data_IF_948783971529
#
_entry.id   IF_948783971529
#
_cell.length_a   1.000
_cell.length_b   1.000
_cell.length_c   1.000
_cell.angle_alpha   90.00
_cell.angle_beta   90.00
_cell.angle_gamma   90.00
#
_symmetry.space_group_name_H-M   'P 1'
#
loop_
_entity.id
_entity.type
_entity.pdbx_description
1 polymer ?
#
# COMPACT_ATOMS: atom_id res chain seq x y z
N UNK A 1 9.39 -22.00 3.66
CA UNK A 1 10.06 -20.77 3.21
C UNK A 1 9.16 -19.82 4.05
N UNK A 2 9.97 -18.52 4.74
CA UNK A 2 9.86 -17.44 5.01
C UNK A 2 8.98 -16.22 4.41
N UNK A 3 8.55 -15.85 4.18
CA UNK A 3 7.34 -15.29 3.26
C UNK A 3 6.95 -13.37 4.28
N UNK A 4 7.16 -12.88 3.43
CA UNK A 4 6.31 -11.46 3.23
C UNK A 4 6.42 -10.74 2.35
N UNK A 5 5.25 -10.51 1.48
CA UNK A 5 5.01 -9.95 0.46
C UNK A 5 4.15 -8.47 0.98
N UNK A 6 4.28 -8.12 1.53
CA UNK A 6 3.44 -6.39 2.15
C UNK A 6 4.16 -5.98 3.33
N UNK A 7 5.60 -5.28 2.54
CA UNK A 7 6.23 -4.22 3.60
C UNK A 7 6.43 -3.07 2.95
N UNK A 8 6.76 -1.52 3.57
CA UNK A 8 6.86 -0.60 3.15
C UNK A 8 7.81 -0.20 3.90
N UNK A 9 8.47 0.73 2.80
CA UNK A 9 10.04 1.24 2.89
C UNK A 9 9.76 3.07 3.12
N UNK A 10 10.95 3.65 3.65
CA UNK A 10 11.21 4.65 3.84
C UNK A 10 11.31 5.85 2.27
N UNK A 11 12.29 4.51 1.48
CA UNK A 11 12.83 4.96 0.16
C UNK A 11 11.39 5.69 -0.48
N UNK A 12 10.01 4.72 -0.39
CA UNK A 12 8.97 4.95 -1.35
C UNK A 12 7.56 5.25 -1.20
N UNK A 13 7.80 5.23 0.69
CA UNK A 13 6.88 5.52 1.12
C UNK A 13 6.92 6.29 2.40
N UNK A 14 6.00 5.55 3.67
CA UNK A 14 5.71 5.86 5.22
C UNK A 14 6.76 4.63 5.87
N UNK A 15 7.16 3.39 5.51
CA UNK A 15 7.83 2.93 5.98
C UNK A 15 8.99 3.72 7.30
N UNK A 16 9.70 3.27 8.12
CA UNK A 16 10.64 4.07 8.96
C UNK A 16 12.00 3.55 8.75
N UNK A 17 12.13 2.36 8.00
CA UNK A 17 13.16 1.44 7.73
C UNK A 17 13.72 2.26 6.01
N UNK A 18 14.89 2.24 5.77
CA UNK A 18 15.80 2.57 4.27
C UNK A 18 15.74 0.42 3.89
N UNK A 19 15.88 0.72 2.47
CA UNK A 19 15.66 -0.59 2.03
C UNK A 19 17.46 -1.59 2.44
N UNK A 20 18.34 -1.10 2.76
CA UNK A 20 19.34 -1.94 3.52
C UNK A 20 19.18 -2.01 4.82
N UNK A 21 18.20 -1.34 5.77
CA UNK A 21 17.74 -1.93 6.48
C UNK A 21 17.05 -3.23 6.68
N UNK A 22 16.24 -2.50 5.86
CA UNK A 22 15.26 -4.33 5.60
C UNK A 22 15.76 -5.01 4.98
N UNK A 23 16.68 -5.01 4.40
CA UNK A 23 17.03 -6.95 3.60
C UNK A 23 18.57 -7.29 4.46
N UNK A 24 18.96 -6.24 5.24
CA UNK A 24 19.89 -6.83 6.54
C UNK A 24 18.90 -7.38 7.23
N UNK A 25 18.16 -6.98 8.16
CA UNK A 25 17.16 -7.50 9.35
C UNK A 25 16.73 -8.62 8.64
N UNK A 26 15.90 -8.64 7.10
CA UNK A 26 15.34 -9.71 6.61
C UNK A 26 16.47 -10.62 6.63
N UNK A 27 17.44 -10.70 5.73
CA UNK A 27 18.11 -11.93 5.82
C UNK A 27 19.17 -12.19 7.34
N UNK A 28 19.27 -11.07 7.95
CA UNK A 28 20.15 -11.55 9.16
C UNK A 28 19.09 -12.55 10.19
N UNK A 29 18.59 -11.19 10.98
CA UNK A 29 17.50 -11.99 12.24
C UNK A 29 16.28 -12.63 12.28
N UNK A 30 15.27 -12.03 11.10
CA UNK A 30 14.26 -12.51 10.26
C UNK A 30 14.28 -13.71 9.73
N UNK A 31 15.23 -13.74 8.85
CA UNK A 31 15.56 -14.73 8.09
C UNK A 31 14.29 -15.36 7.06
N UNK A 32 14.16 -14.21 6.53
CA UNK A 32 13.04 -14.11 5.09
C UNK A 32 13.85 -14.97 3.86
N UNK A 33 13.37 -15.84 2.98
CA UNK A 33 13.24 -16.15 2.22
C UNK A 33 12.73 -15.50 0.51
N UNK A 34 11.67 -15.25 0.92
CA UNK A 34 10.76 -13.99 -0.02
C UNK A 34 10.12 -13.21 0.56
N UNK A 35 10.82 -11.73 -0.16
CA UNK A 35 10.42 -10.11 0.16
C UNK A 35 9.35 -9.69 -1.00
N UNK A 36 8.60 -8.83 -0.79
CA UNK A 36 8.66 -7.88 -1.74
C UNK A 36 7.94 -6.23 -1.03
N UNK A 37 8.58 -5.45 -1.74
CA UNK A 37 8.67 -3.83 -1.25
C UNK A 37 7.29 -3.42 -1.72
N UNK A 38 6.29 -2.59 -1.28
CA UNK A 38 5.10 -2.84 -1.60
C UNK A 38 4.50 -1.05 -1.37
N UNK A 39 5.44 -0.14 -1.65
CA UNK A 39 5.52 1.30 -1.32
C UNK A 39 3.96 1.86 -2.05
N UNK A 40 3.74 2.69 -1.06
CA UNK A 40 1.79 3.54 -1.47
C UNK A 40 2.45 4.15 -2.89
N UNK A 41 1.36 3.79 -3.72
CA UNK A 41 1.46 4.59 -5.32
C UNK A 41 3.08 4.92 -5.72
N UNK A 42 3.90 4.14 -5.40
CA UNK A 42 5.70 4.08 -5.68
C UNK A 42 6.37 3.05 -5.86
N UNK A 43 6.72 2.80 -7.18
CA UNK A 43 7.69 1.98 -7.68
C UNK A 43 9.38 2.25 -7.42
N UNK A 44 9.58 3.75 -7.21
CA UNK A 44 10.88 4.30 -7.55
C UNK A 44 11.79 3.29 -6.32
N UNK A 45 11.71 2.75 -5.11
CA UNK A 45 12.42 1.60 -4.49
C UNK A 45 12.62 0.43 -5.05
N UNK A 46 11.78 0.09 -6.20
CA UNK A 46 12.03 -1.43 -7.11
C UNK A 46 13.26 -1.70 -7.58
N UNK A 47 14.27 -1.11 -8.32
CA UNK A 47 15.34 -0.80 -8.66
C UNK A 47 16.56 -1.50 -7.35
N UNK A 48 16.61 -0.58 -6.24
CA UNK A 48 17.65 -0.71 -5.65
C UNK A 48 16.91 -1.95 -4.77
N UNK A 49 15.69 -1.87 -4.26
CA UNK A 49 15.20 -3.42 -3.76
C UNK A 49 15.88 -4.98 -4.64
N UNK A 50 15.99 -4.49 -5.92
CA UNK A 50 16.28 -5.65 -6.92
C UNK A 50 17.64 -6.08 -6.60
N UNK A 51 18.44 -4.89 -6.54
CA UNK A 51 19.98 -4.90 -6.28
C UNK A 51 20.04 -5.53 -4.95
N UNK A 52 19.95 -5.23 -4.17
CA UNK A 52 19.71 -5.58 -2.81
C UNK A 52 18.84 -7.09 -2.12
N UNK A 53 18.21 -7.36 -2.91
CA UNK A 53 17.68 -8.39 -2.93
C UNK A 53 18.82 -9.53 -3.32
N UNK A 54 18.91 -9.57 -4.53
CA UNK A 54 20.27 -9.74 -5.39
C UNK A 54 21.72 -10.45 -4.31
N UNK A 55 21.97 -9.23 -3.46
CA UNK A 55 22.93 -9.05 -2.31
C UNK A 55 22.76 -9.66 -1.88
N UNK A 56 21.86 -9.50 -0.72
CA UNK A 56 21.55 -10.54 0.68
C UNK A 56 21.13 -12.27 0.48
N UNK A 57 20.47 -12.54 -1.45
CA UNK A 57 20.30 -14.02 -1.44
C UNK A 57 18.95 -14.10 -1.26
N UNK A 58 18.28 -13.11 -1.12
CA UNK A 58 16.16 -13.29 -0.39
C UNK A 58 15.69 -13.24 -2.16
N UNK A 59 14.65 -13.74 -2.05
CA UNK A 59 14.18 -13.89 -3.62
C UNK A 59 12.68 -12.80 -3.48
N UNK A 60 12.74 -11.97 -4.41
CA UNK A 60 12.11 -10.77 -4.61
C UNK A 60 10.89 -10.89 -6.02
N UNK A 61 9.83 -10.37 -5.11
CA UNK A 61 8.88 -10.03 -6.30
C UNK A 61 8.77 -8.32 -6.11
N UNK A 62 8.82 -8.08 -7.52
CA UNK A 62 8.25 -6.55 -7.50
C UNK A 62 7.17 -6.11 -7.15
N UNK A 63 6.48 -4.76 -6.25
CA UNK A 63 5.46 -4.98 -5.87
C UNK A 63 5.02 -3.11 -5.18
N UNK A 64 4.02 -3.01 -5.60
CA UNK A 64 3.38 -1.80 -5.08
C UNK A 64 2.24 -1.99 -4.13
N UNK A 65 2.02 -1.16 -3.48
CA UNK A 65 0.32 -0.76 -3.10
C UNK A 65 -0.18 0.54 -3.40
N UNK A 66 -1.24 0.25 -4.31
CA UNK A 66 -1.93 1.29 -4.95
C UNK A 66 -3.30 1.91 -4.41
N UNK A 67 -3.94 2.92 -4.34
CA UNK A 67 -4.76 3.19 -3.18
C UNK A 67 -5.93 3.50 -4.51
N UNK A 68 -7.05 2.37 -4.24
CA UNK A 68 -7.87 3.05 -5.09
C UNK A 68 -9.05 3.40 -4.34
N UNK A 69 -10.17 4.32 -5.51
CA UNK A 69 -11.47 4.54 -5.47
C UNK A 69 -12.45 3.32 -6.01
N UNK A 70 -12.89 3.15 -4.66
CA UNK A 70 -14.01 1.99 -5.13
C UNK A 70 -15.85 2.81 -4.59
N UNK A 71 -16.84 2.52 -5.13
CA UNK A 71 -18.17 2.75 -4.87
C UNK A 71 -18.98 1.47 -5.04
N UNK A 72 -19.85 0.48 -4.59
CA UNK A 72 -21.01 0.05 -4.49
C UNK A 72 -22.50 0.79 -4.13
N UNK A 73 -23.61 0.43 -5.03
CA UNK A 73 -24.60 1.36 -4.96
C UNK A 73 -25.20 0.78 -3.77
N UNK A 74 -25.57 -0.38 -3.07
CA UNK A 74 -25.83 -1.02 -1.99
C UNK A 74 -25.28 -0.72 -0.63
N UNK A 75 -23.98 -0.39 -0.62
CA UNK A 75 -23.28 0.36 0.78
C UNK A 75 -22.72 1.92 0.44
N UNK A 76 -23.31 2.55 1.99
CA UNK A 76 -22.77 3.81 2.27
C UNK A 76 -23.72 5.36 1.03
N UNK A 77 -24.57 4.58 0.40
CA UNK A 77 -25.43 5.74 -0.34
C UNK A 77 -24.71 5.24 -1.49
N UNK A 78 -23.55 4.38 -2.10
CA UNK A 78 -23.05 4.30 -3.43
C UNK A 78 -21.95 6.08 -2.95
N UNK A 79 -21.56 6.62 -1.83
CA UNK A 79 -20.57 7.45 -1.63
C UNK A 79 -18.77 6.41 -1.95
N UNK A 80 -18.21 6.87 -2.53
CA UNK A 80 -16.76 6.12 -2.81
C UNK A 80 -15.67 6.00 -1.68
N UNK A 81 -15.72 5.16 -1.54
CA UNK A 81 -13.79 4.59 -0.53
C UNK A 81 -12.94 4.52 -1.09
N UNK A 82 -11.63 4.50 -0.24
CA UNK A 82 -10.72 4.10 -0.82
C UNK A 82 -10.38 2.69 0.30
N UNK A 83 -9.70 1.85 -1.05
CA UNK A 83 -9.75 0.43 -0.89
C UNK A 83 -7.89 0.29 -1.27
N UNK A 84 -7.18 -0.43 -0.93
CA UNK A 84 -6.07 -0.87 -1.12
C UNK A 84 -5.61 -2.21 -1.74
N UNK A 85 -5.00 -2.11 -2.89
CA UNK A 85 -4.36 -3.47 -3.73
C UNK A 85 -2.84 -3.24 -3.97
N UNK A 86 -2.72 -4.35 -4.16
CA UNK A 86 -1.32 -5.08 -4.11
C UNK A 86 -0.74 -5.59 -5.01
N UNK A 87 0.61 -4.61 -6.38
CA UNK A 87 0.50 -5.21 -7.71
C UNK A 87 1.45 -6.02 -7.30
N UNK A 88 2.29 -7.20 -8.29
CA UNK A 88 3.04 -7.72 -7.98
C UNK A 88 3.53 -8.13 -9.54
N UNK A 89 4.69 -8.55 -9.82
CA UNK A 89 5.42 -9.10 -10.56
C UNK A 89 5.50 -8.19 -11.79
N UNK A 90 4.98 -6.97 -12.00
CA UNK A 90 5.22 -6.12 -13.33
C UNK A 90 6.48 -5.59 -13.63
N UNK A 91 6.59 -4.97 -14.65
CA UNK A 91 7.93 -4.60 -15.51
C UNK A 91 7.88 -2.94 -14.80
N UNK A 92 8.99 -3.05 -14.04
CA UNK A 92 9.28 -1.55 -13.41
C UNK A 92 9.60 -0.76 -14.26
N UNK A 93 10.06 -1.03 -15.61
CA UNK A 93 9.96 0.07 -16.99
C UNK A 93 9.04 0.49 -17.77
N UNK A 94 7.84 0.34 -17.54
CA UNK A 94 6.60 -0.23 -18.53
C UNK A 94 6.11 1.46 -18.34
N UNK A 95 6.29 2.09 -19.71
CA UNK A 95 6.22 3.85 -19.34
C UNK A 95 4.49 3.78 -19.00
N UNK A 96 3.54 3.30 -18.92
CA UNK A 96 2.34 4.06 -18.79
C UNK A 96 2.01 3.34 -17.62
N UNK A 97 2.61 2.64 -16.97
CA UNK A 97 2.73 2.15 -15.30
C UNK A 97 3.35 3.32 -15.03
N UNK A 98 4.52 4.01 -14.74
CA UNK A 98 5.64 4.92 -14.56
C UNK A 98 5.07 5.87 -14.62
N UNK A 99 4.81 6.24 -15.67
CA UNK A 99 3.52 7.97 -16.09
C UNK A 99 2.41 8.16 -14.89
N UNK A 100 1.90 7.18 -14.98
CA UNK A 100 0.44 7.48 -13.96
C UNK A 100 0.84 7.54 -12.42
N UNK A 101 2.14 6.72 -11.78
CA UNK A 101 2.72 7.16 -10.91
C UNK A 101 3.45 8.31 -10.46
N UNK A 102 4.19 8.87 -11.55
CA UNK A 102 4.80 10.01 -11.57
C UNK A 102 3.18 11.29 -11.47
N UNK A 103 2.20 11.28 -11.81
CA UNK A 103 1.08 11.58 -12.17
C UNK A 103 0.41 12.01 -11.02
N UNK A 104 0.24 10.85 -10.01
CA UNK A 104 -0.38 10.57 -8.67
C UNK A 104 0.34 10.99 -7.67
N UNK A 105 2.11 11.01 -7.87
CA UNK A 105 3.17 11.65 -7.01
C UNK A 105 2.98 13.01 -7.10
N UNK A 106 2.93 13.47 -8.34
CA UNK A 106 2.89 15.60 -8.57
C UNK A 106 1.66 15.61 -8.18
N UNK A 107 0.34 15.00 -8.35
CA UNK A 107 -1.05 15.12 -7.49
C UNK A 107 -0.77 15.23 -6.09
N UNK A 108 -0.29 14.51 -5.26
CA UNK A 108 0.06 14.28 -4.25
C UNK A 108 0.86 15.20 -3.61
N UNK A 109 1.48 15.87 -4.25
CA UNK A 109 2.30 17.25 -3.61
C UNK A 109 1.22 18.53 -3.83
N UNK A 110 1.13 18.60 -5.19
CA UNK A 110 0.03 19.46 -5.06
C UNK A 110 -1.48 19.73 -4.25
N UNK A 111 -1.60 18.44 -3.75
CA UNK A 111 -2.61 18.02 -2.43
C UNK A 111 -1.99 19.16 -1.35
N UNK A 112 -0.87 18.60 -0.93
CA UNK A 112 -0.70 19.00 0.39
C UNK A 112 0.19 20.52 0.61
N UNK A 113 -0.44 21.00 -0.54
CA UNK A 113 0.15 22.36 -0.69
C UNK A 113 -1.12 22.65 -0.06
N UNK A 114 -2.01 22.32 -1.32
CA UNK A 114 -3.78 23.06 -1.11
C UNK A 114 -4.13 22.72 0.71
N UNK A 115 -3.71 21.38 1.14
CA UNK A 115 -3.98 21.24 2.54
C UNK A 115 -3.48 22.43 3.61
N UNK A 116 -1.65 22.61 3.26
CA UNK A 116 -1.45 23.81 4.22
C UNK A 116 -2.30 24.92 4.10
N UNK A 117 -2.37 25.45 2.98
CA UNK A 117 -3.16 26.64 2.81
C UNK A 117 -4.76 26.41 3.49
N UNK A 118 -5.30 25.71 3.51
CA UNK A 118 -6.72 25.10 4.45
C UNK A 118 -5.99 25.68 5.81
N UNK A 119 -5.40 24.87 6.66
CA UNK A 119 -4.61 24.83 7.57
C UNK A 119 -4.29 26.22 8.08
N UNK A 120 -3.80 27.29 7.39
CA UNK A 120 -3.12 28.19 7.19
C UNK A 120 -4.40 28.81 7.90
N UNK A 121 -5.36 28.84 7.41
CA UNK A 121 -6.69 29.70 7.64
C UNK A 121 -7.45 29.24 8.24
N UNK A 122 -7.28 27.89 9.26
CA UNK A 122 -7.52 27.59 10.80
C UNK A 122 -6.65 28.23 11.30
N UNK A 123 -5.55 28.03 11.50
CA UNK A 123 -4.76 28.94 12.01
C UNK A 123 -4.75 30.11 12.35
N UNK A 124 -4.78 30.97 11.13
CA UNK A 124 -5.29 32.15 11.23
C UNK A 124 -6.44 32.65 12.32
N UNK A 125 -7.72 31.49 12.28
CA UNK A 125 -8.40 31.79 13.74
C UNK A 125 -8.40 31.42 15.34
N UNK A 126 -6.78 30.81 15.15
CA UNK A 126 -6.57 30.15 16.88
C UNK A 126 -5.35 31.10 16.98
N UNK A 127 -4.84 31.94 15.86
CA UNK A 127 -3.83 32.95 16.28
C UNK A 127 -2.41 32.01 16.44
N UNK A 128 -2.52 31.18 15.52
CA UNK A 128 -1.11 30.37 15.28
C UNK A 128 -0.80 30.82 14.00
N UNK A 129 0.87 30.56 13.85
CA UNK A 129 2.09 30.66 12.84
C UNK A 129 1.57 29.94 11.78
N UNK A 130 1.31 30.69 10.60
CA UNK A 130 0.83 29.83 9.20
C UNK A 130 2.42 28.87 8.77
N UNK A 131 2.00 27.76 8.48
CA UNK A 131 3.07 27.15 7.70
C UNK A 131 3.31 28.25 6.31
N UNK A 132 4.69 27.93 6.05
CA UNK A 132 5.41 28.42 5.24
C UNK A 132 6.42 27.91 4.25
N UNK A 133 6.37 27.75 3.04
CA UNK A 133 7.37 27.33 2.07
C UNK A 133 8.67 26.53 2.53
N UNK A 134 9.34 26.99 3.53
CA UNK A 134 9.78 26.16 4.44
C UNK A 134 9.49 25.08 5.06
N UNK A 135 8.31 25.02 5.49
CA UNK A 135 7.73 23.90 6.09
C UNK A 135 7.21 23.04 4.90
N UNK A 136 6.81 23.45 4.14
CA UNK A 136 6.56 22.53 3.44
C UNK A 136 7.81 21.71 2.99
N UNK A 137 8.88 22.63 2.37
CA UNK A 137 10.29 21.94 1.81
C UNK A 137 10.80 20.74 3.09
N UNK A 138 10.30 20.88 4.39
CA UNK A 138 10.97 20.19 5.59
C UNK A 138 9.81 19.17 5.53
N UNK A 139 8.51 19.42 5.21
CA UNK A 139 7.50 18.19 5.15
C UNK A 139 8.18 17.13 4.11
N UNK A 140 8.54 17.92 2.56
CA UNK A 140 8.74 16.73 1.97
C UNK A 140 9.79 16.58 2.06
N UNK A 141 11.24 17.00 2.32
CA UNK A 141 12.11 16.59 3.12
C UNK A 141 12.50 15.19 3.97
N UNK A 142 11.37 15.22 4.41
CA UNK A 142 11.12 14.14 5.27
C UNK A 142 10.31 12.84 4.82
N UNK A 143 9.98 12.72 3.65
CA UNK A 143 9.53 11.96 2.73
C UNK A 143 10.60 11.08 1.38
N UNK A 144 10.87 10.38 1.37
CA UNK A 144 11.17 9.83 -0.33
C UNK A 144 10.27 9.39 -1.31
N UNK A 145 9.02 9.23 -0.64
CA UNK A 145 7.75 8.53 -1.53
C UNK A 145 6.52 9.40 -1.28
N UNK A 146 5.38 8.58 -1.45
CA UNK A 146 4.19 9.31 -0.58
C UNK A 146 3.83 10.28 0.13
N UNK A 147 3.96 11.49 -0.48
CA UNK A 147 3.71 12.05 0.51
C UNK A 147 2.07 12.53 0.90
N UNK A 148 1.77 12.61 2.24
CA UNK A 148 0.42 12.50 2.61
C UNK A 148 0.43 13.37 4.33
N UNK A 149 -1.17 13.14 4.53
CA UNK A 149 -1.59 13.72 5.87
C UNK A 149 -0.43 13.43 7.25
N UNK A 150 -0.43 11.68 7.36
CA UNK A 150 0.58 11.21 8.38
C UNK A 150 1.93 12.33 8.27
N UNK A 151 2.26 12.26 7.42
CA UNK A 151 3.72 13.62 7.23
C UNK A 151 3.19 14.85 7.83
N UNK A 152 2.38 15.55 7.63
CA UNK A 152 1.99 16.47 8.03
C UNK A 152 1.45 16.72 9.75
N UNK A 153 0.89 15.62 9.96
CA UNK A 153 0.44 15.37 11.34
C UNK A 153 1.82 14.98 12.42
N UNK A 154 2.74 14.79 12.13
CA UNK A 154 4.27 14.16 12.18
C UNK A 154 5.05 15.58 12.08
N UNK A 155 4.85 16.57 11.47
CA UNK A 155 5.69 17.73 11.41
C UNK A 155 4.67 18.95 12.53
N UNK A 156 3.53 18.43 12.21
CA UNK A 156 2.67 19.44 13.45
C UNK A 156 3.06 19.27 14.79
N UNK A 157 3.34 17.42 15.20
CA UNK A 157 3.50 17.59 16.80
C UNK A 157 5.22 17.84 16.51
N UNK A 158 5.77 17.47 15.44
CA UNK A 158 7.46 18.39 16.08
C UNK A 158 7.61 19.61 16.04
N UNK A 159 6.50 20.50 15.58
CA UNK A 159 6.44 22.14 15.60
C UNK A 159 6.06 22.18 17.22
N UNK A 160 5.17 21.29 17.60
CA UNK A 160 4.65 21.56 19.34
C UNK A 160 3.05 22.29 18.61
N UNK A 161 2.69 22.24 17.75
CA UNK A 161 1.40 22.59 17.27
C UNK A 161 0.08 22.07 17.78
N UNK A 162 0.69 20.35 17.60
CA UNK A 162 -0.52 19.64 18.58
C UNK A 162 0.78 18.04 19.30
N UNK A 163 -0.02 17.60 20.50
CA UNK A 163 0.84 16.79 21.06
C UNK A 163 0.91 15.57 20.55
N UNK A 164 0.13 14.86 19.47
CA UNK A 164 0.05 14.19 18.74
C UNK A 164 -0.39 14.00 17.97
N UNK A 165 -0.07 13.16 16.91
CA UNK A 165 -0.73 13.06 15.94
C UNK A 165 -2.34 12.73 15.42
N UNK A 166 -2.76 11.73 16.43
CA UNK A 166 -4.46 11.66 16.63
C UNK A 166 -4.99 13.21 16.73
N UNK A 167 -4.54 13.84 17.80
CA UNK A 167 -5.18 15.24 17.54
C UNK A 167 -4.64 16.24 16.42
N UNK A 168 -3.81 16.05 15.72
CA UNK A 168 -4.03 16.63 14.55
C UNK A 168 -4.46 16.50 13.80
N UNK A 169 -4.88 15.10 13.34
CA UNK A 169 -6.18 14.73 12.67
C UNK A 169 -7.81 14.69 13.12
N UNK A 170 -7.86 15.35 14.23
CA UNK A 170 -9.18 15.72 14.92
C UNK A 170 -9.31 17.04 14.98
N UNK A 171 -8.39 17.76 15.36
CA UNK A 171 -8.23 19.44 15.21
C UNK A 171 -8.61 19.23 14.08
N UNK A 172 -7.49 19.15 12.82
CA UNK A 172 -7.41 20.01 11.65
C UNK A 172 -7.62 19.04 10.58
N UNK A 173 -6.62 17.83 10.33
CA UNK A 173 -6.40 17.44 8.80
C UNK A 173 -7.71 16.73 7.98
N UNK A 174 -8.95 16.53 9.13
CA UNK A 174 -9.86 15.94 8.89
C UNK A 174 -10.37 17.01 8.16
N UNK A 175 -11.08 18.08 8.52
CA UNK A 175 -11.35 19.30 7.71
C UNK A 175 -10.72 19.93 7.00
N UNK A 176 -9.48 19.91 6.99
CA UNK A 176 -8.83 20.73 6.31
C UNK A 176 -8.38 19.66 4.32
N UNK A 177 -8.96 18.45 4.71
CA UNK A 177 -8.49 17.78 3.59
C UNK A 177 -9.21 18.34 2.30
N UNK A 178 -8.18 17.57 1.18
CA UNK A 178 -8.60 17.72 -0.13
C UNK A 178 -8.78 16.33 -0.98
N UNK A 179 -9.34 16.14 -1.67
CA UNK A 179 -9.64 14.87 -2.58
C UNK A 179 -8.71 14.56 -3.09
N UNK A 180 -7.99 12.89 -2.70
CA UNK A 180 -6.87 12.32 -3.72
C UNK A 180 -7.39 12.32 -5.21
N UNK A 181 -6.43 12.17 -5.90
CA UNK A 181 -6.80 11.72 -7.44
C UNK A 181 -7.25 10.68 -7.36
N UNK A 182 -8.02 10.23 -7.74
CA UNK A 182 -8.96 9.26 -8.11
C UNK A 182 -8.32 7.71 -9.17
N UNK A 183 -7.97 7.13 -8.46
CA UNK A 183 -7.94 5.47 -9.42
C UNK A 183 -8.59 4.68 -9.29
N UNK A 184 -9.44 4.50 -10.24
CA UNK A 184 -10.38 3.10 -10.44
C UNK A 184 -10.04 2.05 -10.17
N UNK A 185 -10.74 0.87 -9.36
CA UNK A 185 -10.15 -0.42 -9.66
C UNK A 185 -9.98 -1.38 -10.64
N UNK A 186 -10.55 -0.54 -11.55
CA UNK A 186 -10.65 -1.12 -13.43
C UNK A 186 -9.19 -0.45 -13.64
N UNK A 187 -9.03 1.13 -13.67
CA UNK A 187 -7.64 1.74 -14.12
C UNK A 187 -6.41 0.86 -13.24
N UNK A 188 -6.27 0.50 -12.18
CA UNK A 188 -5.48 -0.01 -11.30
C UNK A 188 -5.41 -1.74 -11.71
N UNK A 189 -5.71 -2.23 -12.28
CA UNK A 189 -6.10 -3.44 -12.70
C UNK A 189 -5.50 -3.44 -14.45
N UNK A 190 -5.84 -2.61 -15.13
CA UNK A 190 -5.27 -1.94 -16.70
C UNK A 190 -3.98 -1.73 -16.30
N UNK A 191 -3.26 -0.73 -15.17
CA UNK A 191 -1.84 -0.27 -15.26
C UNK A 191 -1.19 -1.66 -14.62
N UNK A 192 -1.27 -2.47 -13.78
CA UNK A 192 -0.97 -3.60 -13.41
C UNK A 192 -0.88 -4.70 -14.06
N UNK A 193 -1.35 -5.12 -14.81
CA UNK A 193 -1.90 -6.43 -15.63
C UNK A 193 -1.20 -5.73 -17.35
N UNK A 194 -1.42 -4.25 -17.77
CA UNK A 194 -1.14 -4.16 -18.52
C UNK A 194 0.93 -3.66 -18.88
N UNK A 195 1.39 -3.80 -17.47
CA UNK A 195 2.88 -4.18 -17.04
C UNK A 195 2.62 -5.34 -16.66
N UNK A 196 2.38 -6.68 -17.11
CA UNK A 196 2.70 -8.01 -16.96
C UNK A 196 2.02 -8.36 -15.49
N UNK A 197 1.87 -7.78 -14.62
CA UNK A 197 1.63 -7.82 -13.52
C UNK A 197 0.38 -8.60 -13.03
N UNK A 198 0.30 -8.79 -11.55
CA UNK A 198 -1.22 -9.31 -10.86
C UNK A 198 -1.93 -8.36 -9.89
N UNK A 199 -2.80 -8.35 -9.86
CA UNK A 199 -3.65 -7.26 -9.51
C UNK A 199 -4.26 -7.93 -7.84
N UNK A 200 -3.84 -7.40 -6.89
CA UNK A 200 -4.31 -8.43 -5.96
C UNK A 200 -5.23 -7.58 -4.51
N UNK A 201 -6.54 -7.68 -4.04
CA UNK A 201 -6.95 -7.01 -3.28
C UNK A 201 -6.43 -7.07 -1.82
N UNK A 202 -5.89 -5.70 -0.98
CA UNK A 202 -4.96 -5.57 0.04
C UNK A 202 -6.10 -5.73 1.38
N UNK A 203 -5.24 -6.96 2.19
CA UNK A 203 -5.91 -6.54 3.40
C UNK A 203 -7.58 -6.39 3.85
N UNK A 204 -8.53 -7.34 3.40
CA UNK A 204 -10.15 -6.99 2.69
C UNK A 204 -10.75 -6.10 3.84
N UNK A 205 -10.21 -6.89 4.97
CA UNK A 205 -10.92 -7.20 7.01
C UNK A 205 -10.48 -6.27 7.36
N UNK A 206 -9.08 -5.19 7.21
CA UNK A 206 -8.89 -4.31 8.08
C UNK A 206 -9.74 -3.26 8.47
N UNK A 207 -9.93 -3.41 9.90
CA UNK A 207 -11.16 -2.09 10.49
C UNK A 207 -10.08 -0.73 10.75
N UNK A 208 -8.95 -0.82 10.65
CA UNK A 208 -7.98 0.07 10.24
C UNK A 208 -7.46 0.86 9.35
N UNK A 209 -7.70 0.35 8.25
CA UNK A 209 -6.84 0.31 6.90
C UNK A 209 -7.96 0.92 5.89
N UNK A 210 -7.47 1.10 4.56
CA UNK A 210 -8.34 1.29 3.26
C UNK A 210 -8.95 -0.08 3.07
N UNK A 211 -9.99 -0.36 3.26
CA UNK A 211 -10.34 -1.98 3.57
C UNK A 211 -11.81 -2.18 3.26
N UNK A 212 -12.54 -3.50 2.78
CA UNK A 212 -13.95 -3.81 2.93
C UNK A 212 -14.95 -3.23 3.98
N UNK A 213 -13.68 -3.52 5.28
CA UNK A 213 -14.48 -2.75 6.39
C UNK A 213 -15.01 -1.66 6.75
N UNK A 214 -14.66 -1.02 6.01
CA UNK A 214 -15.07 0.49 5.84
C UNK A 214 -16.80 0.43 4.89
N UNK A 215 -17.17 -0.27 4.19
CA UNK A 215 -18.25 -0.94 3.69
C UNK A 215 -19.08 -1.61 4.43
N UNK A 216 -18.66 -2.13 5.16
CA UNK A 216 -19.52 -3.75 6.10
C UNK A 216 -18.44 -4.34 7.33
N UNK A 217 -18.88 -4.25 8.09
CA UNK A 217 -17.82 -5.55 9.10
C UNK A 217 -18.51 -7.09 8.85
N UNK A 218 -19.25 -7.31 7.77
CA UNK A 218 -19.93 -8.65 7.36
C UNK A 218 -18.88 -9.34 6.60
N UNK A 219 -18.13 -10.34 7.00
CA UNK A 219 -17.17 -11.08 6.01
C UNK A 219 -18.26 -11.75 4.99
N UNK A 220 -19.35 -11.84 5.04
CA UNK A 220 -20.52 -12.74 3.81
C UNK A 220 -20.67 -11.74 2.91
N UNK A 221 -20.86 -10.02 3.39
CA UNK A 221 -20.95 -9.11 2.37
C UNK A 221 -19.85 -8.88 2.18
N UNK A 222 -18.89 -9.11 2.70
CA UNK A 222 -17.64 -8.27 1.86
C UNK A 222 -17.12 -9.37 0.76
N UNK A 223 -17.31 -10.45 0.81
CA UNK A 223 -16.72 -11.40 -0.33
C UNK A 223 -17.75 -11.22 -1.44
N UNK A 224 -19.16 -11.00 -0.93
CA UNK A 224 -20.21 -10.86 -1.84
C UNK A 224 -19.94 -9.95 -2.69
N UNK A 225 -19.12 -8.98 -2.12
CA UNK A 225 -18.87 -7.51 -3.02
C UNK A 225 -18.08 -7.71 -3.71
N UNK A 226 -16.59 -8.72 -3.46
CA UNK A 226 -15.51 -9.24 -4.31
C UNK A 226 -16.58 -10.02 -5.32
N UNK A 227 -17.20 -11.04 -5.26
CA UNK A 227 -18.20 -11.52 -6.33
C UNK A 227 -18.59 -10.67 -7.33
N UNK A 228 -19.47 -10.02 -6.68
CA UNK A 228 -20.14 -9.04 -7.72
C UNK A 228 -19.80 -8.04 -8.27
N UNK A 229 -18.87 -7.22 -8.12
CA UNK A 229 -17.81 -6.07 -8.71
C UNK A 229 -16.52 -5.95 -8.65
N UNK A 230 -15.67 -7.59 -8.18
CA UNK A 230 -13.71 -6.92 -8.07
C UNK A 230 -13.43 -8.24 -8.85
N UNK A 231 -14.38 -8.97 -9.40
CA UNK A 231 -13.58 -10.42 -10.07
C UNK A 231 -13.12 -10.20 -11.48
N UNK A 232 -13.98 -9.63 -12.05
CA UNK A 232 -13.12 -8.94 -13.22
C UNK A 232 -11.70 -8.38 -13.17
N UNK A 233 -11.50 -7.55 -12.33
CA UNK A 233 -10.48 -6.72 -12.08
C UNK A 233 -9.23 -6.70 -11.16
N UNK A 234 -9.80 -8.41 -10.22
CA UNK A 234 -8.58 -8.45 -9.15
C UNK A 234 -8.02 -9.95 -10.20
N UNK A 235 -6.75 -10.45 -9.47
CA UNK A 235 -6.33 -11.80 -10.16
C UNK A 235 -6.42 -12.18 -8.48
N UNK A 236 -5.85 -11.92 -7.42
CA UNK A 236 -6.07 -12.71 -6.16
C UNK A 236 -6.36 -12.22 -5.02
N UNK A 237 -6.22 -12.11 -4.45
CA UNK A 237 -6.67 -11.37 -2.08
C UNK A 237 -5.88 -11.71 -1.24
N UNK A 238 -5.16 -10.78 -0.31
CA UNK A 238 -4.16 -10.77 0.56
C UNK A 238 -4.89 -12.03 1.78
N UNK A 239 -5.07 -12.96 1.98
CA UNK A 239 -5.54 -14.00 3.20
C UNK A 239 -4.47 -13.75 4.53
N UNK A 240 -3.54 -13.34 4.76
CA UNK A 240 -2.95 -13.68 5.73
C UNK A 240 -2.21 -11.85 6.06
N UNK A 241 -2.68 -11.52 6.92
CA UNK A 241 -2.28 -10.03 7.40
C UNK A 241 -2.02 -10.02 8.53
N UNK A 242 -1.41 -9.21 9.22
CA UNK A 242 -1.09 -8.97 10.31
C UNK A 242 -2.46 -8.61 11.48
N UNK A 243 -3.42 -7.81 10.56
CA UNK A 243 -4.36 -7.75 11.77
C UNK A 243 -5.66 -8.66 11.01
N UNK A 244 -5.41 -9.78 10.27
CA UNK A 244 -6.44 -10.73 10.15
C UNK A 244 -6.60 -11.77 11.30
N UNK A 245 -7.80 -12.12 11.66
CA UNK A 245 -8.02 -13.41 12.52
C UNK A 245 -8.07 -14.25 11.47
N UNK A 246 -8.10 -15.39 12.48
CA UNK A 246 -7.90 -17.23 12.13
C UNK A 246 -9.44 -16.97 11.22
N UNK A 247 -10.37 -16.44 11.47
CA UNK A 247 -12.09 -16.52 10.87
C UNK A 247 -11.83 -15.62 9.68
N UNK A 248 -11.18 -14.70 10.08
CA UNK A 248 -10.82 -13.74 8.44
C UNK A 248 -10.24 -14.16 7.44
N UNK A 249 -8.69 -15.28 7.67
CA UNK A 249 -7.97 -15.88 6.96
C UNK A 249 -8.68 -16.89 6.45
N UNK A 250 -9.25 -17.98 7.31
CA UNK A 250 -10.01 -18.98 6.44
C UNK A 250 -11.20 -18.76 5.67
N UNK A 251 -11.90 -17.35 5.78
CA UNK A 251 -12.63 -16.95 5.17
C UNK A 251 -12.30 -16.88 3.90
N UNK A 252 -11.38 -15.87 3.71
CA UNK A 252 -10.98 -15.16 2.35
C UNK A 252 -10.30 -16.36 1.46
N UNK A 253 -9.21 -17.40 2.54
CA UNK A 253 -8.81 -18.55 1.52
C UNK A 253 -9.83 -19.80 0.99
N UNK A 254 -11.02 -19.98 1.43
CA UNK A 254 -11.68 -20.81 0.88
C UNK A 254 -12.74 -19.67 -0.42
N UNK A 255 -12.87 -18.86 0.02
CA UNK A 255 -13.63 -18.06 -1.09
C UNK A 255 -12.65 -18.41 -2.74
N UNK A 256 -11.20 -17.56 -2.21
CA UNK A 256 -10.42 -17.61 -3.29
C UNK A 256 -10.16 -18.63 -3.86
N UNK A 257 -10.32 -20.39 -3.36
CA UNK A 257 -10.25 -21.52 -3.53
C UNK A 257 -11.04 -21.13 -4.80
N UNK A 258 -12.21 -21.18 -4.25
CA UNK A 258 -13.84 -21.95 -4.67
C UNK A 258 -14.11 -20.45 -5.84
N UNK A 259 -13.08 -19.39 -6.21
CA UNK A 259 -13.13 -18.62 -6.64
C UNK A 259 -12.20 -18.92 -8.41
N UNK A 260 -10.95 -19.71 -8.18
CA UNK A 260 -9.65 -19.45 -8.51
C UNK A 260 -8.81 -18.63 -8.71
N UNK A 261 -9.16 -17.97 -7.67
CA UNK A 261 -8.11 -16.73 -7.26
C UNK A 261 -6.67 -16.70 -6.66
N UNK A 262 -5.93 -16.25 -6.87
CA UNK A 262 -4.37 -16.12 -6.11
C UNK A 262 -5.06 -15.87 -4.99
N UNK A 263 -4.05 -16.46 -3.55
CA UNK A 263 -3.51 -15.61 -2.39
C UNK A 263 -2.56 -15.03 -2.20
N UNK A 264 -2.20 -14.13 -1.43
CA UNK A 264 -1.03 -13.53 -1.03
C UNK A 264 -0.61 -13.23 0.53
N UNK A 265 -0.38 -12.97 0.83
CA UNK A 265 -0.01 -12.94 2.28
C UNK A 265 1.14 -11.64 3.04
N UNK A 266 1.35 -11.21 3.75
CA UNK A 266 2.47 -10.28 4.18
C UNK A 266 1.88 -9.61 5.69
N UNK A 267 3.19 -8.82 6.31
CA UNK A 267 2.66 -8.00 8.00
C UNK A 267 1.93 -6.57 7.40
N UNK A 268 2.23 -5.96 6.34
CA UNK A 268 1.92 -4.26 6.38
C UNK A 268 3.39 -4.41 7.53
N UNK A 269 4.15 -4.35 7.02
CA UNK A 269 4.97 -3.53 8.05
C UNK A 269 5.74 -2.66 7.68
N UNK A 270 5.00 -1.38 8.66
CA UNK A 270 6.09 -0.38 8.89
C UNK A 270 6.84 -0.04 9.96
N UNK A 271 7.52 -0.98 10.21
CA UNK A 271 8.92 -1.62 11.28
C UNK A 271 8.49 -1.41 12.46
N UNK A 272 6.91 -0.71 12.62
CA UNK A 272 6.44 -0.54 14.17
C UNK A 272 4.95 -0.29 14.16
N UNK A 273 3.85 -0.88 14.99
CA UNK A 273 4.10 -2.14 15.98
C UNK A 273 4.47 -3.11 15.22
N UNK A 274 4.02 -3.44 13.73
CA UNK A 274 4.19 -4.73 13.34
C UNK A 274 5.44 -4.79 12.62
N UNK A 275 6.09 -6.01 12.44
CA UNK A 275 7.69 -6.14 12.63
C UNK A 275 7.21 -7.26 11.18
N UNK A 276 8.57 -7.22 10.40
CA UNK A 276 8.57 -7.67 8.84
C UNK A 276 8.60 -9.49 9.15
N UNK A 277 7.95 -10.05 8.64
CA UNK A 277 7.86 -11.76 9.12
C UNK A 277 6.83 -12.47 9.96
N UNK A 278 6.29 -11.54 10.87
CA UNK A 278 5.82 -12.11 11.89
C UNK A 278 4.44 -13.00 11.95
N UNK A 279 4.00 -13.11 10.12
CA UNK A 279 2.74 -12.93 9.69
C UNK A 279 3.13 -14.38 9.45
N UNK A 280 2.54 -15.61 9.60
CA UNK A 280 3.33 -17.00 9.18
C UNK A 280 1.83 -17.21 7.65
N UNK A 281 2.95 -16.90 6.74
CA UNK A 281 2.11 -17.31 5.25
C UNK A 281 2.63 -18.59 5.02
N UNK A 282 1.91 -19.34 4.34
CA UNK A 282 2.39 -20.68 3.70
C UNK A 282 2.87 -20.70 2.47
N UNK A 283 4.04 -21.48 2.15
CA UNK A 283 4.78 -21.77 1.20
C UNK A 283 4.19 -21.63 0.04
N UNK A 284 2.98 -22.48 -0.11
CA UNK A 284 2.18 -22.75 -1.75
C UNK A 284 2.01 -20.88 -1.66
N UNK A 285 2.06 -19.72 -0.92
CA UNK A 285 1.32 -18.79 -1.49
C UNK A 285 2.96 -18.07 -2.61
N UNK A 286 4.14 -18.54 -1.74
CA UNK A 286 5.38 -17.93 -2.14
C UNK A 286 5.52 -18.79 -3.67
N UNK A 287 4.99 -20.23 -3.74
CA UNK A 287 5.54 -21.01 -5.12
C UNK A 287 4.41 -20.37 -5.98
N UNK A 288 3.67 -19.82 -6.26
CA UNK A 288 2.28 -19.51 -6.97
C UNK A 288 3.20 -18.41 -7.59
N UNK A 289 3.67 -17.41 -7.13
CA UNK A 289 4.71 -16.41 -7.77
C UNK A 289 5.68 -16.81 -8.20
N UNK A 290 6.74 -17.80 -7.94
CA UNK A 290 8.15 -18.62 -8.52
C UNK A 290 7.88 -19.33 -9.27
N UNK A 291 6.15 -20.02 -9.32
CA UNK A 291 6.47 -20.86 -10.92
C UNK A 291 6.34 -20.15 -12.11
N UNK A 292 5.79 -19.16 -11.76
CA UNK A 292 5.62 -17.76 -13.19
C UNK A 292 6.80 -17.11 -13.15
N UNK A 293 7.95 -16.80 -12.54
CA UNK A 293 8.76 -16.54 -12.94
C UNK A 293 10.18 -17.45 -13.63
N UNK A 294 10.02 -18.80 -13.82
CA UNK A 294 10.43 -19.82 -14.16
C UNK A 294 9.74 -19.65 -15.87
N UNK A 295 8.84 -19.51 -15.75
CA UNK A 295 8.64 -20.06 -17.19
C UNK A 295 8.97 -18.78 -18.18
N UNK A 296 9.26 -17.64 -17.61
CA UNK A 296 9.52 -16.39 -18.62
C UNK A 296 10.80 -16.41 -18.85
N UNK A 297 12.06 -17.13 -17.85
CA UNK A 297 13.29 -17.35 -18.32
C UNK A 297 13.80 -18.30 -19.92
N UNK A 298 12.94 -19.48 -19.95
CA UNK A 298 12.64 -20.53 -20.40
C UNK A 298 12.12 -19.95 -22.07
N UNK A 299 11.21 -19.12 -22.47
CA UNK A 299 10.70 -18.23 -23.18
C UNK A 299 11.66 -17.59 -24.09
N UNK A 300 12.35 -17.16 -23.33
CA UNK A 300 13.55 -15.66 -24.07
C UNK A 300 15.30 -16.19 -24.52
N UNK A 301 14.96 -17.85 -24.55
CA UNK A 301 16.15 -18.64 -25.28
C UNK A 301 15.70 -19.35 -26.56
N UNK A 302 14.93 -18.92 -27.50
CA UNK A 302 14.78 -19.43 -28.40
C UNK A 302 14.77 -18.33 -29.38
#
# INVERSE_FOLDING_TARGET
MKIDLHIHSRNGSDGHWGLEEIFAEGAGRRQIDLISITDHDSIRAQGLALELAQSYGIAYLTGVELNVTFSHPAYKGGNPVSLDCLGYQYDIDNPVLVEKLEALRNYRKRRVVRILENLNREFAKEGLPAFTVADLDAIEASVDGALGRPHIAKYMVNKGIVATQQEAFDRYLVQCDVPKMPLSLKEASELIRGAGGKLILAHPNDPNGTSLANLTPSLKEQLQIVHDAMMDYIDGIECWHSRHDHKTTGAYITFAQNMGLMVSGGSDCHQHPVLMGEVDVPDYVGEQFLKGLQSHVQGATR
#
